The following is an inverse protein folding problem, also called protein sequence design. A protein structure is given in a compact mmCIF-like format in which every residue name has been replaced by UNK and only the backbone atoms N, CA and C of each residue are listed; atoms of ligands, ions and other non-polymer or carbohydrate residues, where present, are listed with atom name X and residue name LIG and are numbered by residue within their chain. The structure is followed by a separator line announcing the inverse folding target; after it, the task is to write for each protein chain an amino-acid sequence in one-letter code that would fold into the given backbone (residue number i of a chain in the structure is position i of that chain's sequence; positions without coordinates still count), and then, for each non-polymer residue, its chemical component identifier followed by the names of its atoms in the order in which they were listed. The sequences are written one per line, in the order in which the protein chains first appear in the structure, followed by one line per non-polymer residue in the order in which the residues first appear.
data_IF_098722099708
#
_entry.id   IF_098722099708
#
_cell.length_a   1.000
_cell.length_b   1.000
_cell.length_c   1.000
_cell.angle_alpha   90.00
_cell.angle_beta   90.00
_cell.angle_gamma   90.00
#
_symmetry.space_group_name_H-M   'P 1'
#
loop_
_entity.id
_entity.type
_entity.pdbx_description
1 polymer ?
#
# COMPACT_ATOMS: atom_id res chain seq x y z
N UNK A 1 -3.28 8.78 -8.15
CA UNK A 1 -3.90 9.85 -8.15
C UNK A 1 -5.14 9.60 -7.25
N UNK A 2 -5.77 9.92 -6.12
CA UNK A 2 -6.71 10.34 -5.65
C UNK A 2 -7.77 10.61 -6.41
N UNK A 3 -9.01 10.87 -5.74
CA UNK A 3 -10.49 11.29 -6.77
C UNK A 3 -10.30 12.64 -6.81
N UNK A 4 -9.79 13.29 -5.55
CA UNK A 4 -10.13 14.79 -5.82
C UNK A 4 -8.67 15.52 -6.52
N UNK A 5 -7.60 14.45 -7.05
CA UNK A 5 -6.68 14.85 -8.10
C UNK A 5 -5.48 14.95 -6.87
N UNK A 6 -5.20 14.95 -6.01
CA UNK A 6 -3.70 14.71 -4.83
C UNK A 6 -3.40 13.79 -5.50
N UNK A 7 -2.14 13.58 -5.14
CA UNK A 7 -0.75 12.30 -5.53
C UNK A 7 0.12 12.69 -4.00
N UNK A 8 -0.64 11.02 -3.26
CA UNK A 8 0.73 10.79 -2.59
C UNK A 8 1.61 10.15 -2.76
N UNK A 9 3.20 10.57 -2.62
CA UNK A 9 4.12 10.03 -3.21
C UNK A 9 4.81 9.72 -2.65
N UNK A 10 5.82 8.10 -2.09
CA UNK A 10 6.62 8.08 -0.92
C UNK A 10 8.08 8.43 -2.14
N UNK A 11 9.30 9.06 -1.14
CA UNK A 11 10.29 9.21 -1.65
C UNK A 11 11.76 8.01 -0.48
N UNK A 12 11.72 7.35 -0.71
CA UNK A 12 12.72 6.37 0.13
C UNK A 12 14.23 7.01 0.38
N UNK A 13 14.99 7.37 1.85
CA UNK A 13 16.70 7.81 1.37
C UNK A 13 16.93 6.62 -0.11
N UNK A 14 17.25 7.35 -0.75
CA UNK A 14 17.99 6.83 -2.14
C UNK A 14 19.79 6.54 -1.59
N UNK A 15 20.95 6.69 -2.21
CA UNK A 15 22.52 6.26 -2.10
C UNK A 15 22.67 7.69 -0.62
N UNK A 16 21.82 8.23 -0.14
CA UNK A 16 22.17 8.85 1.06
C UNK A 16 21.42 8.15 2.30
N UNK A 17 21.72 7.17 3.15
CA UNK A 17 21.28 6.23 4.27
C UNK A 17 20.71 7.13 5.26
N UNK A 18 21.26 8.44 5.55
CA UNK A 18 20.97 9.59 6.68
C UNK A 18 20.53 10.62 6.38
N UNK A 19 19.81 10.74 4.88
CA UNK A 19 18.37 11.09 4.74
C UNK A 19 17.22 10.75 5.17
N UNK A 20 16.20 11.55 5.51
CA UNK A 20 15.07 11.20 5.72
C UNK A 20 13.91 10.70 4.55
N UNK A 21 13.55 9.48 4.85
CA UNK A 21 12.70 8.84 4.13
C UNK A 21 11.69 10.11 4.26
N UNK A 22 10.92 10.45 2.97
CA UNK A 22 9.62 10.90 2.75
C UNK A 22 8.32 10.46 2.35
N UNK A 23 7.07 11.20 2.74
CA UNK A 23 5.61 11.23 1.83
C UNK A 23 5.48 12.64 1.74
N UNK A 24 5.50 12.67 0.31
CA UNK A 24 4.79 13.81 -0.12
C UNK A 24 3.45 14.08 -0.58
N UNK A 25 2.81 14.93 -0.41
CA UNK A 25 1.44 15.24 -1.32
C UNK A 25 1.77 16.13 -2.59
N UNK A 26 1.45 15.84 -3.48
CA UNK A 26 1.29 17.08 -4.75
C UNK A 26 -0.12 17.23 -4.88
N UNK A 27 -0.60 18.41 -4.77
CA UNK A 27 -1.70 18.67 -5.69
C UNK A 27 -2.01 19.46 -7.18
N UNK A 28 -2.95 19.45 -7.29
CA UNK A 28 -3.32 19.40 -8.65
C UNK A 28 -2.80 20.35 -9.64
N UNK A 29 -2.49 21.26 -8.70
CA UNK A 29 -1.87 23.01 -9.32
C UNK A 29 -0.17 23.00 -9.23
N UNK A 30 -0.06 21.46 -9.00
CA UNK A 30 1.38 21.26 -8.98
C UNK A 30 2.44 21.64 -7.44
N UNK A 31 1.46 22.40 -6.59
CA UNK A 31 2.10 22.64 -5.27
C UNK A 31 2.45 20.82 -4.46
N UNK A 32 3.99 20.71 -3.64
CA UNK A 32 4.15 19.83 -3.39
C UNK A 32 4.67 20.09 -1.77
N UNK A 33 3.78 19.40 -0.96
CA UNK A 33 4.14 19.56 0.44
C UNK A 33 4.14 17.95 0.77
N UNK A 34 5.96 18.25 2.18
CA UNK A 34 6.34 17.02 3.23
C UNK A 34 4.91 16.67 3.89
N UNK A 35 4.53 15.52 4.15
CA UNK A 35 3.21 15.46 4.92
C UNK A 35 3.68 13.91 5.97
N UNK A 36 4.76 13.67 5.79
CA UNK A 36 6.05 12.72 6.89
C UNK A 36 7.34 12.99 6.28
N UNK A 37 7.97 12.16 7.57
CA UNK A 37 9.70 12.22 7.84
C UNK A 37 10.02 11.12 8.52
N UNK A 38 9.29 10.66 9.05
CA UNK A 38 9.21 9.31 10.52
C UNK A 38 9.61 8.28 10.05
N UNK A 39 9.45 8.14 8.92
CA UNK A 39 9.51 6.42 8.20
C UNK A 39 10.87 5.73 7.96
N UNK A 40 11.30 4.57 8.45
CA UNK A 40 12.45 4.33 7.85
C UNK A 40 12.85 3.89 6.60
N UNK A 41 11.64 3.75 5.82
CA UNK A 41 11.84 3.59 4.33
C UNK A 41 10.69 3.53 3.82
N UNK A 42 10.09 4.37 3.62
CA UNK A 42 8.88 4.51 3.13
C UNK A 42 8.65 4.24 1.55
N UNK A 43 8.02 3.41 1.29
CA UNK A 43 7.81 2.10 -0.15
C UNK A 43 6.63 2.26 -0.37
N UNK A 44 6.01 1.14 -0.77
CA UNK A 44 4.36 1.30 -1.08
C UNK A 44 3.48 2.47 -0.66
N UNK A 45 2.79 2.69 -1.40
CA UNK A 45 1.67 3.46 -0.79
C UNK A 45 -0.06 3.79 -1.76
N UNK A 46 -1.32 3.85 -0.51
CA UNK A 46 -2.18 3.41 -1.41
C UNK A 46 -3.40 4.22 -0.24
N UNK A 47 -4.38 4.42 -0.90
CA UNK A 47 -5.75 4.92 -0.18
C UNK A 47 -6.62 3.99 0.20
N UNK A 48 -6.95 4.35 1.20
CA UNK A 48 -8.32 3.33 1.59
C UNK A 48 -9.31 3.47 0.68
N UNK A 49 -10.17 2.28 0.34
CA UNK A 49 -11.31 2.71 -0.39
C UNK A 49 -12.36 4.09 -0.66
N UNK A 50 -12.38 4.28 0.16
CA UNK A 50 -13.11 5.44 0.73
C UNK A 50 -12.59 6.89 1.11
N UNK A 51 -10.90 6.27 0.53
CA UNK A 51 -10.24 7.68 0.41
C UNK A 51 -9.89 8.36 1.68
N UNK A 52 -10.24 8.06 2.54
CA UNK A 52 -10.61 8.70 4.29
C UNK A 52 -8.79 8.18 4.95
N UNK A 53 -8.18 7.52 4.78
CA UNK A 53 -7.05 6.93 5.34
C UNK A 53 -6.02 6.92 4.12
N UNK A 54 -4.54 7.43 4.32
CA UNK A 54 -3.52 6.54 3.36
C UNK A 54 -2.72 5.76 3.91
N UNK A 55 -2.24 4.70 3.29
CA UNK A 55 -1.63 4.05 4.09
C UNK A 55 0.09 3.95 3.00
N UNK A 56 0.71 3.54 4.00
CA UNK A 56 2.09 3.34 3.84
C UNK A 56 3.15 2.32 3.88
N UNK A 57 3.83 1.42 3.46
CA UNK A 57 4.33 0.50 3.32
C UNK A 57 6.14 1.19 4.02
N UNK A 58 6.37 0.89 5.27
CA UNK A 58 7.73 0.74 5.81
C UNK A 58 8.81 -0.22 5.37
N UNK A 59 8.99 -0.34 4.39
CA UNK A 59 10.08 -1.45 4.15
C UNK A 59 11.10 -2.66 4.94
N UNK A 60 11.51 -1.58 5.58
CA UNK A 60 12.61 -1.40 6.82
C UNK A 60 12.46 -2.47 8.03
N UNK A 61 10.64 -2.72 8.05
CA UNK A 61 10.26 -2.98 8.90
C UNK A 61 9.12 -3.55 8.80
N UNK A 62 8.27 -4.32 10.09
CA UNK A 62 6.91 -5.04 10.09
C UNK A 62 5.41 -4.11 9.06
N UNK A 63 5.87 -3.15 9.36
CA UNK A 63 4.35 -2.19 9.51
C UNK A 63 3.99 -1.65 8.38
N UNK A 64 2.80 -1.25 8.23
CA UNK A 64 2.28 0.03 7.24
C UNK A 64 1.34 0.25 8.00
N UNK A 65 1.82 1.54 7.83
CA UNK A 65 1.09 2.74 8.86
C UNK A 65 0.64 3.60 8.04
N UNK A 66 -0.90 3.74 8.80
CA UNK A 66 -2.24 4.61 8.13
C UNK A 66 -2.10 5.96 8.94
N UNK A 67 -2.80 6.57 8.15
CA UNK A 67 -2.67 8.12 8.53
C UNK A 67 -4.22 8.76 7.77
N UNK A 68 -4.88 9.45 9.08
CA UNK A 68 -5.99 10.50 8.39
C UNK A 68 -5.77 11.31 7.64
N UNK A 69 -6.62 11.14 6.68
CA UNK A 69 -6.30 12.36 5.16
C UNK A 69 -7.47 13.50 5.82
N UNK A 70 -6.69 14.44 6.16
CA UNK A 70 -7.75 15.91 6.37
C UNK A 70 -8.23 16.69 5.16
N UNK A 71 -8.99 17.73 5.46
CA UNK A 71 -9.87 18.07 4.23
C UNK A 71 -8.70 18.82 3.07
N UNK A 72 -7.67 19.00 3.62
CA UNK A 72 -6.26 19.79 2.54
C UNK A 72 -5.36 18.70 2.48
N UNK A 73 -5.93 17.31 1.94
CA UNK A 73 -4.84 16.73 2.15
C UNK A 73 -3.67 16.25 2.90
N UNK A 74 -3.77 16.90 3.63
CA UNK A 74 -2.24 16.87 4.46
C UNK A 74 -2.68 15.49 5.67
N UNK A 75 -1.97 15.22 6.21
CA UNK A 75 -1.88 13.67 7.16
C UNK A 75 -1.92 14.03 8.59
N UNK A 76 -2.90 13.56 9.34
CA UNK A 76 -2.46 13.43 10.63
C UNK A 76 -3.10 12.10 11.07
N UNK A 77 -2.74 11.81 12.60
CA UNK A 77 -2.83 10.70 13.38
C UNK A 77 -2.17 9.76 12.63
N UNK A 78 -1.15 9.65 12.50
CA UNK A 78 -0.33 8.36 11.81
C UNK A 78 -0.10 7.28 13.39
N UNK A 79 -0.35 6.03 12.80
CA UNK A 79 -0.68 4.64 13.45
C UNK A 79 0.22 3.45 12.34
N UNK A 80 0.86 2.55 13.41
CA UNK A 80 0.76 1.49 13.23
C UNK A 80 -0.36 0.67 13.15
N UNK A 81 -0.42 -0.01 11.79
CA UNK A 81 -2.02 -0.71 11.35
C UNK A 81 -1.88 -1.79 11.31
N UNK A 82 -0.77 -2.53 10.21
CA UNK A 82 -0.89 -3.80 9.73
C UNK A 82 0.36 -4.35 10.05
N UNK A 83 0.55 -5.77 10.78
CA UNK A 83 1.57 -6.00 11.37
C UNK A 83 1.89 -7.63 9.89
N UNK A 84 3.22 -7.31 9.33
CA UNK A 84 3.32 -8.46 8.31
C UNK A 84 4.06 -9.00 8.89
N UNK A 85 3.42 -10.77 8.65
CA UNK A 85 4.43 -11.47 8.58
C UNK A 85 5.86 -11.61 7.92
N UNK A 86 6.86 -12.33 8.78
CA UNK A 86 8.78 -12.48 8.33
C UNK A 86 8.90 -13.28 8.71
N UNK A 87 9.59 -14.22 8.04
CA UNK A 87 10.63 -15.20 8.68
C UNK A 87 11.57 -14.88 9.60
N UNK A 88 11.44 -15.83 10.57
CA UNK A 88 12.12 -15.53 11.87
C UNK A 88 13.50 -15.33 11.78
N UNK A 89 14.10 -15.47 10.56
CA UNK A 89 15.75 -14.65 10.43
C UNK A 89 15.60 -13.55 10.19
N UNK A 90 14.12 -12.67 9.86
CA UNK A 90 14.27 -11.39 9.12
C UNK A 90 13.54 -10.26 10.31
N UNK A 91 13.86 -9.11 10.79
CA UNK A 91 13.11 -8.01 10.93
C UNK A 91 12.54 -6.46 9.95
N UNK A 92 12.49 -7.11 9.02
CA UNK A 92 11.77 -6.31 8.01
C UNK A 92 11.08 -7.15 6.97
N UNK A 93 9.62 -6.89 6.77
CA UNK A 93 9.12 -7.63 5.41
C UNK A 93 9.33 -7.25 4.19
N UNK A 94 10.09 -6.13 3.76
CA UNK A 94 10.82 -5.64 2.57
C UNK A 94 9.17 -5.16 1.79
N UNK A 95 8.04 -4.90 2.35
CA UNK A 95 7.02 -4.15 2.00
C UNK A 95 6.83 -3.28 0.87
N UNK A 96 6.78 -3.42 -0.35
CA UNK A 96 6.96 -2.98 -1.64
C UNK A 96 5.52 -2.21 -2.08
N UNK A 97 5.18 -2.60 -3.10
CA UNK A 97 4.11 -2.54 -3.74
C UNK A 97 2.68 -2.70 -2.84
N UNK A 98 1.98 -1.78 -2.50
CA UNK A 98 0.28 -1.81 -1.74
C UNK A 98 -0.79 -1.31 -2.89
N UNK A 99 -1.95 -2.17 -2.70
CA UNK A 99 -2.99 -1.71 -3.39
C UNK A 99 -4.49 -2.24 -2.10
N UNK A 100 -5.51 -1.74 -2.32
CA UNK A 100 -6.63 -2.30 -1.86
C UNK A 100 -7.65 -2.69 -2.39
N UNK A 101 -8.06 -3.58 -2.35
CA UNK A 101 -9.98 -4.10 -3.13
C UNK A 101 -11.02 -3.07 -2.39
N UNK A 102 -11.96 -3.41 -2.68
CA UNK A 102 -13.07 -2.09 -2.89
C UNK A 102 -13.64 -3.38 -1.88
N UNK A 103 -13.59 -4.41 -1.26
CA UNK A 103 -13.91 -4.49 0.51
C UNK A 103 -13.26 -4.07 1.38
N UNK A 104 -11.92 -3.31 1.31
CA UNK A 104 -11.40 -3.03 2.16
C UNK A 104 -9.72 -3.67 2.34
N UNK A 105 -9.89 -5.00 1.66
CA UNK A 105 -8.69 -5.60 2.16
C UNK A 105 -7.68 -5.16 1.50
N UNK A 106 -6.43 -5.10 2.30
CA UNK A 106 -4.95 -4.61 1.74
C UNK A 106 -4.41 -5.66 1.34
N UNK A 107 -3.49 -5.25 0.45
CA UNK A 107 -2.75 -6.34 -0.14
C UNK A 107 -1.47 -5.55 -0.08
N UNK A 108 -0.28 -6.08 0.12
CA UNK A 108 1.16 -6.12 0.14
C UNK A 108 2.03 -6.77 -0.02
N UNK A 109 3.14 -6.50 -1.70
CA UNK A 109 3.72 -7.26 -1.90
C UNK A 109 5.03 -7.52 -0.95
N UNK A 110 5.37 -8.60 -0.20
CA UNK A 110 6.73 -8.38 0.68
C UNK A 110 7.34 -10.05 0.13
N UNK A 111 8.70 -10.15 0.90
CA UNK A 111 9.62 -11.31 0.64
C UNK A 111 8.82 -12.38 0.82
N UNK A 112 7.72 -12.27 1.59
CA UNK A 112 6.99 -14.12 1.74
C UNK A 112 6.02 -14.17 0.79
N UNK A 113 5.42 -12.87 -0.41
CA UNK A 113 4.39 -12.81 -0.92
C UNK A 113 3.56 -11.74 -1.10
N UNK A 114 2.46 -11.85 -1.28
CA UNK A 114 1.49 -10.95 -1.39
C UNK A 114 0.84 -11.45 -0.09
N UNK A 115 1.22 -10.78 1.05
CA UNK A 115 0.43 -10.87 2.25
C UNK A 115 -1.26 -9.84 2.22
N UNK A 116 -2.00 -10.85 2.48
CA UNK A 116 -3.46 -10.04 2.09
C UNK A 116 -4.14 -10.02 3.29
N UNK A 117 -4.24 -8.36 4.11
CA UNK A 117 -5.05 -7.83 5.24
C UNK A 117 -6.17 -7.77 5.47
N UNK A 118 -6.93 -7.83 6.53
CA UNK A 118 -8.36 -7.50 6.61
C UNK A 118 -8.12 -6.12 6.75
N UNK A 119 -9.82 -5.65 6.97
CA UNK A 119 -9.88 -4.09 7.47
C UNK A 119 -9.37 -4.10 9.07
N UNK A 120 -9.38 -5.06 10.01
CA UNK A 120 -9.21 -4.90 11.04
C UNK A 120 -7.38 -5.21 11.36
N UNK A 121 -6.48 -4.90 10.37
CA UNK A 121 -5.27 -5.02 10.31
C UNK A 121 -4.77 -6.44 10.39
N UNK A 122 -4.90 -7.41 10.40
CA UNK A 122 -4.36 -8.98 10.49
C UNK A 122 -4.20 -9.36 9.10
N UNK A 123 -2.96 -10.24 9.09
CA UNK A 123 -2.74 -10.93 7.69
C UNK A 123 -3.89 -12.20 7.49
N UNK A 124 -4.56 -11.90 6.53
CA UNK A 124 -5.36 -13.51 6.11
C UNK A 124 -4.97 -14.43 5.59
N UNK A 125 -4.06 -14.30 4.88
CA UNK A 125 -3.25 -15.23 4.07
C UNK A 125 -2.19 -14.60 3.28
N UNK A 126 -1.30 -15.72 2.66
CA UNK A 126 0.12 -15.10 2.25
C UNK A 126 -0.23 -15.85 0.56
N UNK A 127 -0.20 -15.11 -0.98
CA UNK A 127 -0.25 -15.95 -2.20
C UNK A 127 1.07 -15.70 -2.24
N UNK A 128 1.83 -16.78 -2.71
CA UNK A 128 3.01 -17.23 -3.21
C UNK A 128 3.20 -16.93 -4.26
N UNK A 129 4.55 -16.17 -4.66
CA UNK A 129 4.76 -16.22 -6.22
C UNK A 129 5.31 -17.21 -6.59
N UNK A 130 5.49 -17.30 -8.32
CA UNK A 130 6.16 -18.68 -8.52
C UNK A 130 7.29 -18.66 -8.94
N UNK A 131 8.43 -17.70 -8.41
CA UNK A 131 9.62 -17.80 -8.38
C UNK A 131 10.27 -16.98 -7.46
N UNK A 132 9.64 -16.65 -5.99
CA UNK A 132 9.93 -16.15 -4.85
C UNK A 132 10.26 -14.41 -5.07
N UNK A 133 9.83 -13.97 -6.28
CA UNK A 133 10.30 -12.86 -6.87
C UNK A 133 10.07 -11.41 -6.78
N UNK A 134 8.70 -11.46 -5.75
CA UNK A 134 7.89 -10.06 -5.59
C UNK A 134 8.41 -9.07 -5.93
N UNK A 135 7.86 -8.41 -6.94
CA UNK A 135 8.02 -6.40 -6.56
C UNK A 135 7.32 -5.57 -6.23
N UNK A 136 6.28 -5.89 -7.17
CA UNK A 136 5.10 -4.92 -7.36
C UNK A 136 3.68 -5.68 -7.82
N UNK A 137 2.70 -5.38 -7.82
CA UNK A 137 0.93 -5.82 -8.24
C UNK A 137 0.26 -4.73 -8.56
N UNK A 138 -0.79 -5.36 -9.40
CA UNK A 138 -2.24 -4.24 -9.76
C UNK A 138 -3.17 -4.95 -9.78
N UNK A 139 -4.47 -4.69 -9.58
CA UNK A 139 -5.88 -5.29 -10.05
C UNK A 139 -5.65 -4.28 -11.53
N UNK A 140 -6.06 -5.66 -12.32
CA UNK A 140 -6.71 -5.13 -13.61
C UNK A 140 -7.33 -6.14 -14.29
N UNK A 141 -7.37 -6.24 -15.76
CA UNK A 141 -8.90 -6.76 -16.40
C UNK A 141 -10.12 -6.15 -16.58
N UNK A 142 -10.76 -6.40 -17.61
CA UNK A 142 -11.63 -5.15 -17.65
C UNK A 142 -12.59 -5.28 -16.49
N UNK A 143 -12.72 -5.95 -15.68
CA UNK A 143 -13.48 -5.01 -14.14
C UNK A 143 -12.56 -5.64 -12.59
N UNK A 144 -11.40 -4.87 -13.22
CA UNK A 144 -10.09 -5.07 -12.04
C UNK A 144 -10.44 -6.11 -10.72
N UNK A 145 -10.58 -7.15 -11.78
CA UNK A 145 -10.74 -8.74 -11.11
C UNK A 145 -9.32 -9.71 -11.34
N UNK A 146 -8.26 -9.27 -12.09
CA UNK A 146 -7.41 -9.83 -12.47
C UNK A 146 -5.96 -9.47 -11.75
N UNK A 147 -5.42 -10.14 -10.44
CA UNK A 147 -4.12 -9.60 -9.93
C UNK A 147 -3.44 -9.72 -11.02
N UNK A 148 -2.46 -8.90 -11.31
CA UNK A 148 -1.49 -8.87 -12.06
C UNK A 148 0.32 -8.41 -11.10
N UNK A 149 1.14 -9.51 -10.85
CA UNK A 149 2.38 -9.67 -10.33
C UNK A 149 3.60 -9.02 -10.86
N UNK A 150 4.67 -8.47 -10.98
CA UNK A 150 6.25 -8.32 -11.12
C UNK A 150 6.87 -9.03 -10.79
N UNK A 151 7.12 -10.25 -10.96
CA UNK A 151 8.41 -10.54 -10.47
C UNK A 151 9.38 -11.45 -10.64
N UNK A 152 10.45 -10.29 -10.48
CA UNK A 152 12.18 -10.28 -11.36
C UNK A 152 11.63 -9.85 -12.72
N UNK A 153 11.76 -11.31 -13.66
CA UNK A 153 12.26 -11.37 -15.18
C UNK A 153 10.67 -11.80 -15.92
N UNK A 154 9.30 -12.02 -15.34
CA UNK A 154 8.26 -12.26 -15.25
C UNK A 154 7.18 -11.51 -14.67
N UNK A 155 6.37 -11.36 -15.63
CA UNK A 155 4.94 -10.65 -14.70
C UNK A 155 3.50 -12.20 -15.27
N UNK A 156 3.37 -12.39 -13.62
CA UNK A 156 2.43 -12.96 -13.78
C UNK A 156 0.81 -12.50 -13.54
N UNK A 157 -0.58 -13.48 -13.66
CA UNK A 157 -1.64 -12.88 -13.27
C UNK A 157 -2.49 -14.18 -12.96
N UNK A 158 -3.21 -13.75 -12.15
CA UNK A 158 -4.18 -14.51 -11.18
C UNK A 158 -5.39 -14.15 -11.07
N UNK A 159 -6.70 -14.40 -11.43
CA UNK A 159 -8.24 -14.03 -11.70
C UNK A 159 -8.68 -14.50 -9.88
N UNK A 160 -9.04 -13.19 -9.32
CA UNK A 160 -9.56 -13.03 -7.76
C UNK A 160 -11.23 -13.06 -8.07
N UNK A 161 -11.58 -13.51 -6.83
CA UNK A 161 -13.28 -13.07 -6.67
C UNK A 161 -13.46 -11.77 -6.03
N UNK A 162 -12.14 -10.67 -6.09
CA UNK A 162 -12.76 -9.15 -5.51
C UNK A 162 -12.57 -8.50 -6.42
N UNK A 163 -12.77 -7.39 -6.44
CA UNK A 163 -12.51 -6.08 -7.46
C UNK A 163 -11.40 -5.09 -6.91
N UNK A 164 -10.85 -4.72 -7.47
CA UNK A 164 -9.67 -3.66 -6.69
C UNK A 164 -10.11 -2.32 -6.81
N UNK A 165 -9.66 -1.57 -5.60
CA UNK A 165 -9.94 -0.55 -5.54
C UNK A 165 -9.00 0.76 -6.25
N UNK A 166 -9.43 1.24 -7.21
CA UNK A 166 -8.69 2.41 -7.93
C UNK A 166 -8.66 4.08 -7.66
N UNK A 167 -7.84 4.06 -7.28
CA UNK A 167 -7.93 5.48 -6.52
C UNK A 167 -8.52 6.96 -7.26
N UNK A 168 -8.46 6.92 -8.14
CA UNK A 168 -9.10 7.31 -9.49
C UNK A 168 -10.86 7.43 -9.67
N UNK A 169 -11.47 6.14 -8.75
CA UNK A 169 -12.71 5.76 -8.92
C UNK A 169 -13.65 7.08 -8.12
N UNK A 170 -14.72 6.90 -8.12
CA UNK A 170 -15.29 7.60 -7.00
C UNK A 170 -15.23 6.47 -5.66
N UNK A 171 -14.75 7.52 -4.69
CA UNK A 171 -14.69 6.95 -3.31
C UNK A 171 -15.54 5.54 -2.57
N UNK A 172 -15.68 4.83 -2.45
CA UNK A 172 -16.45 3.53 -1.70
C UNK A 172 -16.10 3.07 -0.74
N UNK A 173 -17.13 2.89 0.97
CA UNK A 173 -16.88 3.08 1.54
C UNK A 173 -17.13 1.14 1.93
N UNK A 174 -16.03 0.10 2.22
CA UNK A 174 -16.17 -1.02 2.40
C UNK A 174 -17.39 -0.88 3.78
N UNK A 175 -18.45 -2.23 3.27
CA UNK A 175 -18.83 -2.89 3.97
C UNK A 175 -18.05 -3.02 5.64
N UNK A 176 -18.80 -3.16 6.66
CA UNK A 176 -17.96 -2.99 8.02
C UNK A 176 -17.48 -4.34 8.09
N UNK A 177 -16.25 -4.70 8.47
CA UNK A 177 -16.27 -6.24 8.84
C UNK A 177 -16.83 -7.07 9.28
N UNK A 178 -17.42 -8.11 9.41
CA UNK A 178 -17.84 -9.24 9.92
C UNK A 178 -16.88 -9.92 10.62
N UNK A 179 -17.14 -9.74 12.15
CA UNK A 179 -16.36 -10.27 12.66
C UNK A 179 -16.44 -12.05 13.33
#
# INVERSE_FOLDING_TARGET
VAHNGNVYVTNPPADNENAPSKVWLIKPNGEKIVVDTGLKYANGVTLSPDQTLLYVADYRSHWVYSYFIKADGTLDNKQRFYWLHVPDTSDQSSADGIRVDREGRLYVATSMGIQVCDQAGRVQCIIPTPNGKLSNFTFGGARFDVLYATCGDRVYRRKLKVVGANAWDVPNKPAPPRL
#
